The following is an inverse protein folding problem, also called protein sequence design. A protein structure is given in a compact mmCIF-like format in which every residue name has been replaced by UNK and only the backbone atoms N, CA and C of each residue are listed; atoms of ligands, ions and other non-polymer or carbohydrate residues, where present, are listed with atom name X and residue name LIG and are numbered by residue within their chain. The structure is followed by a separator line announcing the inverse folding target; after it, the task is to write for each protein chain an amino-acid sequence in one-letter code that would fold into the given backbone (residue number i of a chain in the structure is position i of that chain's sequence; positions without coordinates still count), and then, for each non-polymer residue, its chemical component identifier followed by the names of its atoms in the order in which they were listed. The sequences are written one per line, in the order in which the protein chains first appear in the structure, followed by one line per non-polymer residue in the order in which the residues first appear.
data_IF_383328828537
#
_entry.id   IF_383328828537
#
_cell.length_a   1.000
_cell.length_b   1.000
_cell.length_c   1.000
_cell.angle_alpha   90.00
_cell.angle_beta   90.00
_cell.angle_gamma   90.00
#
_symmetry.space_group_name_H-M   'P 1'
#
loop_
_entity.id
_entity.type
_entity.pdbx_description
1 polymer ?
#
# COMPACT_ATOMS: atom_id res chain seq x y z
N UNK A 1 -4.23 10.97 6.13
CA UNK A 1 -5.46 10.96 7.03
C UNK A 1 -6.96 11.67 6.02
N UNK A 2 -7.55 10.18 5.49
CA UNK A 2 -8.99 9.88 5.30
C UNK A 2 -9.76 11.12 6.06
N UNK A 3 -9.78 11.11 7.23
CA UNK A 3 -10.80 11.45 8.60
C UNK A 3 -10.94 12.30 8.74
N UNK A 4 -10.13 13.37 8.03
CA UNK A 4 -10.47 15.03 8.26
C UNK A 4 -10.46 15.70 6.68
N UNK A 5 -11.10 14.68 5.80
CA UNK A 5 -11.37 14.85 4.58
C UNK A 5 -12.90 15.61 4.54
N UNK A 6 -13.61 16.64 3.89
CA UNK A 6 -15.06 16.60 3.89
C UNK A 6 -16.26 15.44 3.83
N UNK A 7 -15.35 14.60 2.81
CA UNK A 7 -16.34 13.48 2.46
C UNK A 7 -16.31 12.37 3.41
N UNK A 8 -14.76 12.36 4.38
CA UNK A 8 -15.16 10.95 5.79
C UNK A 8 -15.32 12.00 7.23
N UNK A 9 -15.15 13.41 7.17
CA UNK A 9 -14.83 13.26 8.55
C UNK A 9 -16.42 13.18 9.26
N UNK A 10 -17.31 12.82 8.94
CA UNK A 10 -18.44 12.16 9.41
C UNK A 10 -18.65 11.16 10.40
N UNK A 11 -17.08 10.61 10.29
CA UNK A 11 -16.81 9.07 11.04
C UNK A 11 -17.15 7.89 10.21
N UNK A 12 -16.87 7.95 8.52
CA UNK A 12 -16.76 7.10 7.63
C UNK A 12 -16.35 6.03 8.00
N UNK A 13 -15.34 5.99 9.06
CA UNK A 13 -13.73 4.91 8.77
C UNK A 13 -13.68 4.50 10.66
N UNK A 14 -14.34 5.53 11.49
CA UNK A 14 -14.08 4.78 13.10
C UNK A 14 -15.42 5.37 14.11
N UNK A 15 -16.67 5.90 13.15
CA UNK A 15 -17.55 6.25 14.09
C UNK A 15 -17.48 7.89 14.32
N UNK A 16 -16.52 8.33 14.36
CA UNK A 16 -16.02 9.50 15.30
C UNK A 16 -15.90 10.69 13.95
N UNK A 17 -16.83 11.70 14.41
CA UNK A 17 -16.62 12.87 13.94
C UNK A 17 -15.98 13.79 14.03
N UNK A 18 -14.86 14.76 13.19
CA UNK A 18 -13.90 15.30 13.05
C UNK A 18 -14.32 16.76 12.59
N UNK A 19 -13.70 18.39 12.64
CA UNK A 19 -13.76 19.00 11.55
C UNK A 19 -12.87 19.06 10.16
N UNK A 20 -13.43 18.95 9.06
CA UNK A 20 -12.87 18.87 8.21
C UNK A 20 -12.21 19.83 7.70
N UNK A 21 -10.68 19.37 7.23
CA UNK A 21 -9.56 20.54 7.31
C UNK A 21 -9.21 20.77 5.96
N UNK A 22 -9.33 19.56 4.77
CA UNK A 22 -9.41 19.55 3.50
C UNK A 22 -10.05 18.87 3.01
N UNK A 23 -10.22 18.69 1.40
CA UNK A 23 -11.22 17.93 0.45
C UNK A 23 -10.19 16.80 -0.09
N UNK A 24 -11.16 15.73 -0.92
CA UNK A 24 -10.42 14.80 -1.73
C UNK A 24 -9.73 15.33 -2.90
N UNK A 25 -9.98 16.56 -3.29
CA UNK A 25 -9.19 17.14 -4.33
C UNK A 25 -7.58 17.26 -3.69
N UNK A 26 -7.82 18.09 -2.67
CA UNK A 26 -6.48 18.53 -1.76
C UNK A 26 -5.28 17.30 -1.91
N UNK A 27 -6.29 15.75 -1.21
CA UNK A 27 -5.27 14.98 -0.84
C UNK A 27 -5.22 14.39 -2.63
N UNK A 28 -5.41 14.04 -3.45
CA UNK A 28 -5.28 13.72 -4.72
C UNK A 28 -3.95 14.83 -5.31
N UNK A 29 -4.17 16.52 -4.72
CA UNK A 29 -2.91 16.93 -5.15
C UNK A 29 -2.12 16.99 -4.48
N UNK A 30 -1.48 16.37 -3.04
CA UNK A 30 -0.73 15.94 -2.23
C UNK A 30 -0.10 14.40 -2.46
N UNK A 31 -1.07 13.50 -3.25
CA UNK A 31 -0.53 12.42 -3.67
C UNK A 31 0.88 12.82 -4.85
N UNK A 32 -0.40 13.89 -5.85
CA UNK A 32 0.95 14.16 -7.04
C UNK A 32 1.93 14.91 -6.86
N UNK A 33 2.54 15.81 -5.68
CA UNK A 33 2.89 16.21 -5.15
C UNK A 33 4.30 15.01 -4.75
N UNK A 34 3.66 14.07 -4.02
CA UNK A 34 4.26 12.43 -3.76
C UNK A 34 5.14 12.18 -4.72
N UNK A 35 4.42 12.25 -5.87
CA UNK A 35 5.02 11.46 -6.94
C UNK A 35 5.72 12.31 -7.97
N UNK A 36 5.60 13.19 -8.24
CA UNK A 36 6.62 14.29 -8.83
C UNK A 36 7.93 14.20 -7.28
N UNK A 37 7.79 14.35 -6.54
CA UNK A 37 8.67 14.62 -5.16
C UNK A 37 9.87 13.48 -5.49
N UNK A 38 9.13 12.32 -5.82
CA UNK A 38 9.66 10.75 -5.91
C UNK A 38 10.28 10.62 -7.11
N UNK A 39 11.71 10.38 -6.94
CA UNK A 39 12.47 10.35 -7.80
C UNK A 39 12.31 8.77 -8.74
N UNK A 40 12.08 8.22 -7.72
CA UNK A 40 11.96 6.73 -7.57
C UNK A 40 10.84 6.03 -7.66
N UNK A 41 10.47 4.75 -7.98
CA UNK A 41 9.02 4.26 -7.53
C UNK A 41 8.73 4.46 -6.26
N UNK A 42 7.10 4.28 -5.60
CA UNK A 42 7.13 4.79 -3.91
C UNK A 42 5.31 3.99 -3.76
N UNK A 43 5.54 3.89 -2.66
CA UNK A 43 4.57 3.07 -2.46
C UNK A 43 3.71 3.71 -1.25
N UNK A 44 2.31 3.41 -0.80
CA UNK A 44 2.21 4.23 0.38
C UNK A 44 1.56 2.50 1.47
N UNK A 45 2.26 3.70 3.18
CA UNK A 45 2.32 3.23 4.06
C UNK A 45 0.86 3.51 4.91
N UNK A 46 0.48 1.98 5.47
CA UNK A 46 -0.92 1.88 6.30
C UNK A 46 -0.53 3.17 8.00
N UNK A 47 0.51 2.69 8.03
CA UNK A 47 0.53 3.84 9.67
C UNK A 47 -0.41 3.44 10.33
N UNK A 48 -0.76 2.26 10.37
CA UNK A 48 -1.92 1.92 11.10
C UNK A 48 -2.88 2.07 10.94
N UNK A 49 -3.92 2.93 10.46
CA UNK A 49 -5.16 3.03 9.87
C UNK A 49 -5.66 1.73 9.88
N UNK A 50 -7.28 2.11 9.73
CA UNK A 50 -8.25 0.74 9.51
C UNK A 50 -8.04 0.32 8.18
N UNK A 51 -8.78 -1.25 8.09
CA UNK A 51 -8.60 -1.16 6.58
C UNK A 51 -9.48 -0.56 5.63
N UNK A 52 -10.51 -0.52 6.04
CA UNK A 52 -11.66 0.50 5.26
C UNK A 52 -10.75 2.05 4.81
N UNK A 53 -10.26 2.50 5.83
CA UNK A 53 -9.62 4.20 5.00
C UNK A 53 -8.36 3.16 4.20
N UNK A 54 -7.82 2.61 4.80
CA UNK A 54 -6.13 2.09 4.10
C UNK A 54 -6.65 1.45 2.95
N UNK A 55 -7.54 0.72 2.30
CA UNK A 55 -8.62 0.82 0.68
C UNK A 55 -8.15 1.94 0.03
N UNK A 56 -8.86 2.75 0.57
CA UNK A 56 -9.05 4.28 -0.06
C UNK A 56 -7.64 4.96 -0.39
N UNK A 57 -6.88 5.35 1.14
CA UNK A 57 -5.50 5.48 0.68
C UNK A 57 -4.92 4.76 -0.59
N UNK A 58 -5.14 3.44 -0.52
CA UNK A 58 -4.26 2.88 -2.02
C UNK A 58 -4.89 3.18 -3.01
N UNK A 59 -6.19 3.41 -3.49
CA UNK A 59 -6.38 3.82 -4.57
C UNK A 59 -6.84 5.44 -4.85
N UNK A 60 -6.54 6.14 -3.92
CA UNK A 60 -5.76 7.66 -4.23
C UNK A 60 -4.42 7.23 -4.95
N UNK A 61 -3.74 7.14 -3.76
CA UNK A 61 -2.18 7.22 -4.00
C UNK A 61 -1.92 6.27 -5.81
N UNK A 62 -2.28 4.81 -5.64
CA UNK A 62 -2.07 4.69 -7.17
C UNK A 62 -3.03 5.33 -8.52
N UNK A 63 -3.95 6.10 -7.92
CA UNK A 63 -4.40 6.74 -9.30
C UNK A 63 -3.39 8.25 -9.49
N UNK A 64 -2.42 8.44 -8.24
CA UNK A 64 -1.30 9.09 -8.89
C UNK A 64 -0.25 8.89 -8.66
N UNK A 65 0.19 7.97 -8.91
CA UNK A 65 1.82 7.09 -9.85
C UNK A 65 1.78 5.98 -8.82
N UNK A 66 1.82 6.17 -7.57
CA UNK A 66 2.31 5.18 -6.70
C UNK A 66 1.85 3.27 -7.45
N UNK A 67 3.30 2.97 -6.90
CA UNK A 67 3.63 1.51 -7.47
C UNK A 67 3.21 0.39 -6.60
N UNK A 68 2.45 0.61 -5.59
CA UNK A 68 1.26 -0.40 -5.00
C UNK A 68 1.43 0.33 -3.55
N UNK A 69 1.61 -0.71 -2.70
CA UNK A 69 1.26 -0.52 -1.20
C UNK A 69 2.15 -1.26 -0.25
N UNK A 70 2.54 -0.83 0.94
CA UNK A 70 2.89 -1.64 1.73
C UNK A 70 2.10 -1.80 3.17
N UNK A 71 1.19 -2.65 3.21
CA UNK A 71 -0.07 -3.17 4.21
C UNK A 71 0.60 -3.95 5.71
N UNK A 72 0.55 -3.22 6.56
CA UNK A 72 1.14 -3.88 8.19
C UNK A 72 -0.79 -4.29 8.70
N UNK A 73 -0.35 -3.78 9.78
CA UNK A 73 -1.00 -3.82 10.93
C UNK A 73 -2.57 -3.44 10.50
N UNK A 74 -2.74 -2.55 9.12
CA UNK A 74 -4.26 -2.65 8.45
C UNK A 74 -4.79 -4.10 7.76
N UNK A 75 -3.69 -5.08 7.87
CA UNK A 75 -3.92 -6.17 7.13
C UNK A 75 -4.41 -7.32 7.99
N UNK A 76 -3.52 -7.43 9.18
CA UNK A 76 -3.71 -8.53 10.25
C UNK A 76 -3.44 -7.98 11.80
N UNK A 77 -4.12 -7.03 12.27
CA UNK A 77 -4.29 -6.53 13.36
C UNK A 77 -5.30 -6.83 14.14
N UNK A 78 -6.96 -7.26 13.43
CA UNK A 78 -7.79 -7.73 13.97
C UNK A 78 -7.62 -9.35 14.25
N UNK A 79 -6.59 -9.92 14.25
CA UNK A 79 -6.69 -11.49 15.16
C UNK A 79 -5.81 -11.15 16.31
N UNK A 80 -5.07 -9.93 16.42
CA UNK A 80 -4.68 -9.82 18.44
C UNK A 80 -6.11 -9.92 19.09
N UNK A 81 -7.09 -9.92 19.19
CA UNK A 81 -7.74 -9.97 19.96
C UNK A 81 -8.07 -11.48 20.40
N UNK A 82 -7.73 -12.30 19.18
CA UNK A 82 -7.88 -13.86 19.86
C UNK A 82 -6.88 -14.56 20.37
N UNK A 83 -5.55 -13.47 20.50
CA UNK A 83 -4.68 -14.19 21.17
C UNK A 83 -4.98 -14.70 22.66
N UNK A 84 -4.55 -15.43 23.60
CA UNK A 84 -3.35 -16.61 22.92
C UNK A 84 -4.09 -17.69 22.28
N UNK A 85 -5.64 -17.88 22.07
CA UNK A 85 -5.78 -18.37 20.95
C UNK A 85 -5.27 -18.47 19.39
N UNK A 86 -4.54 -20.06 19.07
CA UNK A 86 -3.83 -19.44 17.96
C UNK A 86 -4.58 -20.02 17.26
N UNK A 87 -5.56 -21.33 17.02
CA UNK A 87 -6.41 -21.55 16.34
C UNK A 87 -7.76 -20.75 15.53
N UNK A 88 -7.99 -19.68 16.46
CA UNK A 88 -8.70 -18.47 16.31
C UNK A 88 -8.10 -17.59 15.45
N UNK A 89 -6.89 -17.18 16.07
CA UNK A 89 -5.93 -16.80 15.64
C UNK A 89 -5.84 -17.06 14.25
N UNK A 90 -5.40 -18.15 13.34
CA UNK A 90 -4.60 -18.89 12.04
C UNK A 90 -6.21 -18.84 11.10
N UNK A 91 -7.15 -18.63 12.07
CA UNK A 91 -9.07 -19.30 11.10
C UNK A 91 -9.21 -17.36 11.06
N UNK A 92 -9.07 -16.96 11.55
CA UNK A 92 -9.07 -14.93 11.55
C UNK A 92 -7.97 -14.80 10.17
N UNK A 93 -6.75 -15.19 10.57
CA UNK A 93 -5.57 -14.53 9.08
C UNK A 93 -5.75 -15.18 7.76
N UNK A 94 -6.46 -16.40 7.62
CA UNK A 94 -6.73 -17.34 6.52
C UNK A 94 -7.99 -17.03 5.90
N UNK A 95 -9.12 -16.02 6.82
CA UNK A 95 -10.15 -15.61 6.08
C UNK A 95 -10.07 -13.99 6.39
N UNK A 96 -10.29 -13.28 7.35
CA UNK A 96 -10.38 -12.29 7.22
C UNK A 96 -9.27 -11.13 6.54
N UNK A 97 -7.93 -11.58 7.45
CA UNK A 97 -6.41 -11.42 7.38
C UNK A 97 -6.12 -11.27 5.44
N UNK A 98 -6.86 -12.20 4.89
CA UNK A 98 -6.40 -12.72 3.04
C UNK A 98 -7.45 -11.67 2.83
N UNK A 99 -8.67 -12.40 3.11
CA UNK A 99 -9.67 -10.86 2.92
C UNK A 99 -9.42 -9.44 2.64
N UNK A 100 -8.28 -8.62 3.36
CA UNK A 100 -8.14 -7.35 3.71
C UNK A 100 -6.92 -7.36 2.57
N UNK A 101 -5.59 -8.40 2.16
CA UNK A 101 -5.23 -8.07 1.16
C UNK A 101 -5.66 -8.23 0.11
N UNK A 102 -6.65 -9.05 0.12
CA UNK A 102 -7.34 -9.07 -2.02
C UNK A 102 -7.49 -7.93 -2.32
N UNK A 103 -8.67 -6.96 -0.76
CA UNK A 103 -9.81 -6.21 -1.43
C UNK A 103 -7.92 -4.70 -1.48
N UNK A 104 -7.20 -4.61 -1.12
CA UNK A 104 -5.74 -3.87 -1.10
C UNK A 104 -5.42 -4.41 -2.15
N UNK A 105 -5.22 -5.41 -2.59
CA UNK A 105 -4.61 -5.65 -4.23
C UNK A 105 -5.75 -5.23 -5.29
N UNK A 106 -6.93 -5.32 -5.25
CA UNK A 106 -7.65 -4.57 -6.00
C UNK A 106 -8.05 -2.94 -6.17
N UNK A 107 -7.60 -2.72 -4.97
CA UNK A 107 -7.49 -0.91 -4.61
C UNK A 107 -6.68 -0.80 -5.69
N UNK A 108 -5.00 -1.95 -5.19
CA UNK A 108 -3.87 -1.03 -5.80
C UNK A 108 -3.73 -1.77 -7.42
N UNK A 109 -5.04 -1.78 -8.48
CA UNK A 109 -5.00 -2.62 -9.63
C UNK A 109 -4.61 -1.00 -10.71
N UNK A 110 -4.61 -0.26 -10.13
CA UNK A 110 -4.15 1.20 -10.73
C UNK A 110 -2.47 1.33 -10.67
N UNK A 111 -1.98 0.66 -9.94
CA UNK A 111 -0.57 1.26 -9.92
C UNK A 111 0.08 1.14 -10.91
N UNK A 112 1.02 2.40 -11.05
CA UNK A 112 2.34 1.74 -12.12
C UNK A 112 3.23 0.84 -11.75
N UNK A 113 3.49 0.14 -12.62
CA UNK A 113 4.71 -1.44 -12.70
C UNK A 113 5.85 -0.27 -11.80
N UNK A 114 6.63 -0.90 -11.00
CA UNK A 114 7.78 -0.16 -10.73
C UNK A 114 8.91 0.20 -11.85
N UNK A 115 8.64 -0.65 -12.63
CA UNK A 115 9.84 -0.92 -14.34
C UNK A 115 9.32 0.61 -15.30
N UNK A 116 8.17 0.67 -15.33
CA UNK A 116 7.45 1.82 -16.11
C UNK A 116 7.78 3.39 -15.74
N UNK A 117 8.03 3.21 -14.11
CA UNK A 117 8.77 4.28 -13.64
C UNK A 117 9.36 5.33 -14.86
N UNK A 118 9.19 6.76 -14.93
CA UNK A 118 10.06 7.76 -15.20
C UNK A 118 11.40 7.50 -15.26
N UNK A 119 11.71 6.84 -14.58
CA UNK A 119 13.31 6.67 -13.79
C UNK A 119 13.96 5.08 -14.76
N UNK A 120 13.41 4.23 -15.22
CA UNK A 120 13.92 3.36 -15.59
C UNK A 120 13.40 2.91 -17.08
N UNK A 121 12.52 3.30 -17.53
CA UNK A 121 11.69 4.30 -18.78
C UNK A 121 10.98 2.62 -19.40
N UNK A 122 10.84 1.65 -18.54
CA UNK A 122 10.13 0.75 -18.73
C UNK A 122 10.99 -0.73 -18.96
N UNK A 123 10.35 -1.75 -18.98
CA UNK A 123 11.22 -2.81 -18.71
C UNK A 123 12.15 -3.22 -20.07
N UNK A 124 12.11 -2.72 -21.30
CA UNK A 124 13.24 -2.85 -21.91
C UNK A 124 14.52 -2.10 -21.77
N UNK A 125 14.48 -1.35 -21.05
CA UNK A 125 15.66 -0.32 -20.46
C UNK A 125 16.07 -1.03 -19.13
N UNK A 126 15.63 -2.67 -18.61
CA UNK A 126 16.29 -2.71 -17.18
C UNK A 126 16.92 -3.87 -18.02
N UNK A 127 18.29 -3.50 -17.45
CA UNK A 127 19.42 -5.43 -17.37
C UNK A 127 19.65 -5.03 -16.22
N UNK A 128 19.66 -6.89 -15.84
CA UNK A 128 19.64 -7.83 -14.61
C UNK A 128 20.84 -7.69 -14.30
N UNK A 129 21.96 -6.99 -13.60
CA UNK A 129 23.35 -7.93 -13.46
C UNK A 129 22.96 -8.72 -13.53
N UNK A 130 23.82 -9.54 -13.48
CA UNK A 130 24.19 -11.45 -14.11
C UNK A 130 22.92 -12.22 -14.02
N UNK A 131 22.10 -11.94 -15.70
CA UNK A 131 20.83 -12.33 -16.00
C UNK A 131 20.77 -13.83 -16.66
N UNK A 132 22.45 -14.53 -16.42
CA UNK A 132 22.57 -15.48 -17.47
C UNK A 132 21.86 -16.69 -16.34
N UNK A 133 22.35 -17.86 -17.40
CA UNK A 133 22.06 -19.09 -16.85
C UNK A 133 22.81 -19.88 -15.50
N UNK A 134 23.45 -18.90 -15.38
CA UNK A 134 24.57 -19.40 -14.61
C UNK A 134 24.54 -18.11 -12.89
N UNK A 135 23.82 -17.45 -12.93
CA UNK A 135 23.53 -15.91 -12.13
C UNK A 135 23.65 -16.83 -10.46
N UNK A 136 22.96 -17.98 -10.30
CA UNK A 136 23.17 -18.18 -9.05
C UNK A 136 24.17 -18.98 -8.34
N UNK A 137 25.92 -18.98 -9.73
CA UNK A 137 26.56 -19.00 -9.23
C UNK A 137 27.87 -17.82 -8.99
N UNK A 138 27.44 -16.71 -9.76
CA UNK A 138 28.36 -15.37 -9.46
C UNK A 138 27.50 -14.95 -7.94
N UNK A 139 26.03 -15.34 -7.82
CA UNK A 139 25.48 -14.74 -6.27
C UNK A 139 26.35 -14.92 -5.28
N UNK A 140 26.82 -13.95 -4.19
CA UNK A 140 27.77 -13.82 -3.63
C UNK A 140 27.25 -13.77 -2.11
N UNK A 141 25.85 -14.06 -2.38
CA UNK A 141 24.95 -13.66 -1.29
C UNK A 141 25.41 -12.68 -0.04
N UNK A 142 24.01 -12.34 0.77
CA UNK A 142 24.41 -11.27 1.26
C UNK A 142 25.37 -11.87 2.47
N UNK A 143 26.92 -11.96 2.20
CA UNK A 143 27.27 -11.61 2.78
C UNK A 143 27.76 -10.55 4.50
N UNK A 144 27.05 -11.00 5.28
CA UNK A 144 27.27 -9.72 6.70
C UNK A 144 28.75 -9.77 6.95
#
# INVERSE_FOLDING_TARGET
DLKYTKEYCDGTFDGKKRPALYDLDDVRQFCRKVDEASGLPWVILSAGVQIEEFIEDVRLATEAGASGFLGGRAIWQGCVKFYPDTDAVEQWLSTSGANNFRRLYEASRGATPWFEHKRFGGYPNIELADDGKNWYRNFSGFTS
#
